data_IF_450748624573
#
_entry.id   IF_450748624573
#
_cell.length_a   1.000
_cell.length_b   1.000
_cell.length_c   1.000
_cell.angle_alpha   90.00
_cell.angle_beta   90.00
_cell.angle_gamma   90.00
#
_symmetry.space_group_name_H-M   'P 1'
#
loop_
_entity.id
_entity.type
_entity.pdbx_description
1 polymer ?
#
# COMPACT_ATOMS: atom_id res chain seq x y z
N UNK A 1 0.59 11.08 10.18
CA UNK A 1 1.17 10.14 11.18
C UNK A 1 2.04 8.96 10.45
N UNK A 2 3.81 9.01 10.78
CA UNK A 2 4.31 8.20 9.98
C UNK A 2 4.13 7.19 11.10
N UNK A 3 4.24 5.41 11.07
CA UNK A 3 4.34 4.59 11.51
C UNK A 3 5.26 4.33 12.64
N UNK A 4 5.32 4.32 13.74
CA UNK A 4 6.66 4.25 14.26
C UNK A 4 7.50 2.99 13.99
N UNK A 5 8.59 2.91 13.82
CA UNK A 5 8.97 1.31 13.66
C UNK A 5 9.38 0.23 15.08
N UNK A 6 8.43 -0.46 15.01
CA UNK A 6 8.64 -1.24 15.94
C UNK A 6 6.55 -1.60 15.80
N UNK A 7 5.81 -1.15 15.27
CA UNK A 7 4.39 -1.58 15.27
C UNK A 7 3.98 -1.99 14.47
N UNK A 8 3.83 -3.55 15.00
CA UNK A 8 3.70 -4.91 14.29
C UNK A 8 1.65 -4.52 13.60
N UNK A 9 1.86 -3.49 13.36
CA UNK A 9 0.37 -3.47 12.21
C UNK A 9 0.66 -3.28 10.96
N UNK A 10 -0.17 -3.97 9.82
CA UNK A 10 -0.05 -4.30 8.52
C UNK A 10 -0.31 -2.80 8.50
N UNK A 11 0.68 -2.32 7.34
CA UNK A 11 0.22 -1.06 6.99
C UNK A 11 -1.00 -1.21 5.62
N UNK A 12 -2.44 -0.56 6.14
CA UNK A 12 -3.59 -1.28 5.17
C UNK A 12 -3.33 0.15 4.21
N UNK A 13 -2.91 1.32 4.45
CA UNK A 13 -2.25 2.33 3.27
C UNK A 13 -1.56 2.32 2.54
N UNK A 14 -0.46 1.45 2.33
CA UNK A 14 0.53 1.12 1.93
C UNK A 14 0.59 0.95 0.35
N UNK A 15 1.37 1.78 -0.01
CA UNK A 15 1.04 1.36 -2.23
C UNK A 15 2.90 1.09 -2.39
N UNK A 16 3.22 0.02 -3.41
CA UNK A 16 4.69 0.13 -3.84
C UNK A 16 4.15 0.76 -5.03
N UNK A 17 5.20 1.86 -5.36
CA UNK A 17 5.47 2.41 -6.76
C UNK A 17 6.78 1.38 -7.16
N UNK A 18 6.78 1.93 -8.19
CA UNK A 18 8.41 1.68 -9.08
C UNK A 18 8.75 2.84 -9.91
N UNK A 19 9.93 3.28 -9.47
CA UNK A 19 10.46 4.31 -9.82
C UNK A 19 10.72 4.24 -11.53
N UNK A 20 11.08 5.20 -12.36
CA UNK A 20 11.19 5.58 -13.63
C UNK A 20 12.00 4.18 -14.30
N UNK A 21 12.60 3.90 -15.25
CA UNK A 21 13.41 3.14 -15.90
C UNK A 21 15.08 4.07 -15.60
N UNK A 22 16.28 4.07 -15.15
CA UNK A 22 17.13 4.76 -15.63
C UNK A 22 18.25 3.98 -16.23
N UNK A 23 19.31 4.54 -16.79
CA UNK A 23 20.32 3.49 -17.60
C UNK A 23 21.35 2.77 -16.72
N UNK A 24 21.08 2.47 -15.86
CA UNK A 24 21.80 1.70 -14.30
C UNK A 24 21.42 0.75 -14.77
N UNK A 25 21.84 -0.46 -15.10
CA UNK A 25 21.70 -1.77 -15.21
C UNK A 25 21.60 -2.34 -13.84
N UNK A 26 20.20 -3.05 -13.68
CA UNK A 26 19.73 -3.76 -12.00
C UNK A 26 17.98 -3.68 -12.17
N UNK A 27 16.98 -4.06 -11.27
CA UNK A 27 15.96 -4.15 -11.01
C UNK A 27 15.32 -2.45 -10.73
N UNK A 28 14.33 -2.29 -11.55
CA UNK A 28 13.82 -1.28 -11.10
C UNK A 28 13.82 -0.73 -9.41
N UNK A 29 13.95 0.24 -9.12
CA UNK A 29 13.74 0.75 -7.35
C UNK A 29 12.65 0.72 -7.25
N UNK A 30 11.84 0.33 -6.18
CA UNK A 30 10.83 0.09 -5.38
C UNK A 30 10.67 1.12 -4.11
N UNK A 31 9.37 2.03 -4.20
CA UNK A 31 9.25 2.96 -2.68
C UNK A 31 8.13 2.53 -2.25
N UNK A 32 7.90 2.13 -1.22
CA UNK A 32 6.86 2.13 -0.57
C UNK A 32 6.37 3.77 0.25
N UNK A 33 4.75 3.77 0.02
CA UNK A 33 4.03 4.58 0.18
C UNK A 33 2.71 5.07 1.49
N UNK A 34 2.38 5.83 1.96
CA UNK A 34 1.65 5.91 3.10
C UNK A 34 0.60 6.88 2.58
N UNK A 35 -0.27 7.13 2.83
CA UNK A 35 -1.61 8.05 2.93
C UNK A 35 -1.41 8.80 3.61
N UNK A 36 -1.03 9.82 3.59
CA UNK A 36 -0.83 11.20 4.83
C UNK A 36 -2.15 10.96 5.32
N UNK A 37 -2.41 11.37 6.61
CA UNK A 37 -3.75 11.63 7.33
C UNK A 37 -5.07 10.66 7.17
N UNK A 38 -4.83 9.54 6.64
CA UNK A 38 -5.74 8.25 6.48
C UNK A 38 -5.52 7.17 7.40
N UNK A 39 -6.61 6.53 7.25
CA UNK A 39 -6.34 5.12 8.06
C UNK A 39 -7.08 3.57 7.06
N UNK A 40 -6.92 3.37 6.41
CA UNK A 40 -8.14 2.29 5.39
C UNK A 40 -7.91 1.00 6.43
N UNK A 41 -9.19 0.46 6.35
CA UNK A 41 -9.87 -0.55 7.17
C UNK A 41 -9.16 -1.65 7.04
N UNK A 42 -8.66 -2.39 8.37
CA UNK A 42 -7.97 -3.94 8.59
C UNK A 42 -8.43 -5.03 7.27
N UNK A 43 -7.94 -5.22 6.64
CA UNK A 43 -7.96 -6.89 6.42
C UNK A 43 -7.01 -7.99 7.24
N UNK A 44 -8.33 -8.90 7.20
CA UNK A 44 -7.63 -10.30 8.24
C UNK A 44 -6.82 -10.69 7.96
N UNK A 45 -5.79 -11.06 8.65
CA UNK A 45 -5.00 -12.36 8.06
C UNK A 45 -5.42 -13.72 8.46
N UNK A 46 -5.09 -14.87 7.66
CA UNK A 46 -5.45 -16.46 7.97
C UNK A 46 -6.56 -16.38 8.71
N UNK A 47 -7.42 -16.61 8.31
CA UNK A 47 -8.81 -17.43 9.28
C UNK A 47 -9.34 -16.10 10.28
N UNK A 48 -9.13 -14.68 9.82
CA UNK A 48 -9.85 -13.22 10.59
C UNK A 48 -11.13 -12.92 9.86
N UNK A 49 -11.63 -12.03 10.24
CA UNK A 49 -12.54 -11.48 9.54
C UNK A 49 -12.14 -9.62 9.47
N UNK A 50 -12.44 -9.47 8.45
CA UNK A 50 -12.11 -8.30 7.69
C UNK A 50 -12.89 -7.30 8.43
N UNK A 51 -12.46 -5.75 8.64
CA UNK A 51 -12.87 -4.56 9.10
C UNK A 51 -14.19 -4.09 8.30
N UNK A 52 -15.03 -3.71 8.65
CA UNK A 52 -16.08 -3.08 7.62
C UNK A 52 -15.46 -2.39 6.63
N UNK A 53 -15.42 -2.78 5.46
CA UNK A 53 -15.44 -2.13 3.92
C UNK A 53 -13.39 -2.32 3.68
N UNK A 54 -13.03 -2.79 4.66
CA UNK A 54 -11.39 -3.15 4.19
C UNK A 54 -11.16 -4.02 2.48
N UNK A 55 -12.37 -4.89 2.59
CA UNK A 55 -12.01 -5.38 0.84
C UNK A 55 -12.59 -4.56 -0.20
N UNK A 56 -13.22 -3.86 -0.30
CA UNK A 56 -13.95 -2.50 -1.28
C UNK A 56 -12.92 -0.95 -1.25
N UNK A 57 -12.33 -1.06 -0.08
CA UNK A 57 -11.22 -0.25 0.23
C UNK A 57 -10.24 -0.40 -1.02
N UNK A 58 -9.46 -1.48 -0.55
CA UNK A 58 -8.56 -1.99 -0.96
C UNK A 58 -8.52 -2.66 -2.79
N UNK A 59 -9.77 -2.66 -3.19
CA UNK A 59 -9.82 -2.93 -4.67
C UNK A 59 -10.08 -1.35 -5.12
N UNK A 60 -10.82 -0.30 -4.70
CA UNK A 60 -10.84 0.60 -4.56
C UNK A 60 -9.50 1.34 -5.40
N UNK A 61 -8.30 1.38 -4.57
CA UNK A 61 -7.13 2.32 -4.49
C UNK A 61 -6.31 1.11 -6.06
N UNK A 62 -6.99 0.15 -6.25
CA UNK A 62 -5.98 -1.09 -6.88
C UNK A 62 -6.45 -0.87 -8.59
N UNK A 63 -7.52 -0.45 -8.64
CA UNK A 63 -8.73 -0.12 -9.67
C UNK A 63 -8.13 1.51 -10.33
N UNK A 64 -7.66 2.45 -9.47
CA UNK A 64 -7.12 3.07 -9.83
C UNK A 64 -5.75 3.71 -9.98
N UNK A 65 -4.82 2.74 -9.00
CA UNK A 65 -3.55 3.08 -9.23
C UNK A 65 -2.51 2.07 -10.40
N UNK A 66 -3.15 0.46 -10.55
CA UNK A 66 -2.30 -0.12 -10.67
C UNK A 66 -2.09 0.17 -12.18
N UNK A 67 -0.90 0.26 -12.94
CA UNK A 67 -0.45 0.38 -13.75
C UNK A 67 -0.67 1.72 -14.37
N UNK A 68 -0.89 2.92 -13.30
CA UNK A 68 -0.81 4.09 -13.98
C UNK A 68 0.76 4.65 -13.82
N UNK A 69 0.54 5.85 -14.37
CA UNK A 69 1.51 6.43 -14.30
C UNK A 69 1.45 7.86 -14.03
N UNK A 70 1.49 8.55 -12.28
CA UNK A 70 1.97 9.77 -11.95
C UNK A 70 2.84 10.89 -12.49
#
# INVERSE_FOLDING_TARGET
MVPRKGEGGSVEDCMVIMTMPSDKPGPLPEKSITLSSLMAPRLARRGGVDEPFAWESREFLRKLCIGKVG
#
